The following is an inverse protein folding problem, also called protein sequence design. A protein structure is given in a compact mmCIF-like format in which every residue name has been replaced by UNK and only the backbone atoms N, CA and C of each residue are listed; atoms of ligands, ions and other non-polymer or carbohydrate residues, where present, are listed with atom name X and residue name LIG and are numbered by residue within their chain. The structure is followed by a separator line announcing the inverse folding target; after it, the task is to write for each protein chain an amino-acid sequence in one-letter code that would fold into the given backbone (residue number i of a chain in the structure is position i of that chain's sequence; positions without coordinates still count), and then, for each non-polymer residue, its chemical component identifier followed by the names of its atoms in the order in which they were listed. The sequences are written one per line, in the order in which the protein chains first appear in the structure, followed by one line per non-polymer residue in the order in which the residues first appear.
data_IF_443738657260
#
_entry.id   IF_443738657260
#
_cell.length_a   1.000
_cell.length_b   1.000
_cell.length_c   1.000
_cell.angle_alpha   90.00
_cell.angle_beta   90.00
_cell.angle_gamma   90.00
#
_symmetry.space_group_name_H-M   'P 1'
#
loop_
_entity.id
_entity.type
_entity.pdbx_description
1 polymer ?
#
# COMPACT_ATOMS: atom_id res chain seq x y z
N UNK A 1 4.37 0.01 -14.82
CA UNK A 1 3.27 0.26 -14.89
C UNK A 1 1.82 1.11 -15.10
N UNK A 2 1.35 1.86 -15.24
CA UNK A 2 0.65 3.09 -15.17
C UNK A 2 -1.10 2.48 -15.45
N UNK A 3 -1.44 2.76 -14.08
CA UNK A 3 -3.45 2.96 -14.36
C UNK A 3 -3.53 4.10 -13.93
N UNK A 4 -4.21 4.41 -14.90
CA UNK A 4 -5.11 6.05 -14.49
C UNK A 4 -6.92 5.93 -14.11
N UNK A 5 -7.07 6.25 -13.14
CA UNK A 5 -8.53 6.34 -12.47
C UNK A 5 -9.14 7.92 -12.55
N UNK A 6 -10.33 7.86 -13.63
CA UNK A 6 -11.40 9.20 -13.02
C UNK A 6 -12.46 8.69 -12.57
N UNK A 7 -13.14 9.79 -12.28
CA UNK A 7 -14.27 9.59 -11.29
C UNK A 7 -15.71 9.65 -12.68
N UNK A 8 -16.15 8.44 -12.65
CA UNK A 8 -17.54 8.65 -13.76
C UNK A 8 -19.40 8.25 -12.77
N UNK A 9 -19.61 9.00 -12.83
CA UNK A 9 -20.59 8.85 -12.33
C UNK A 9 -21.04 8.44 -11.03
N UNK A 10 -19.69 8.63 -10.19
CA UNK A 10 -19.73 8.48 -8.64
C UNK A 10 -19.19 6.97 -8.78
N UNK A 11 -18.32 6.35 -9.97
CA UNK A 11 -17.26 5.28 -9.48
C UNK A 11 -15.93 5.23 -9.91
N UNK A 12 -15.29 4.48 -9.55
CA UNK A 12 -13.80 4.75 -9.94
C UNK A 12 -13.89 3.83 -11.61
N UNK A 13 -13.46 4.60 -12.39
CA UNK A 13 -13.25 3.97 -13.82
C UNK A 13 -11.76 4.22 -14.03
N UNK A 14 -11.21 2.62 -14.20
CA UNK A 14 -10.03 2.52 -14.54
C UNK A 14 -9.97 2.52 -16.15
N UNK A 15 -8.62 3.49 -16.38
CA UNK A 15 -8.54 3.88 -18.19
C UNK A 15 -6.91 3.08 -17.99
N UNK A 16 -6.47 2.58 -18.96
CA UNK A 16 -5.23 1.83 -19.39
C UNK A 16 -4.57 2.75 -20.18
N UNK A 17 -3.44 2.90 -19.93
CA UNK A 17 -2.47 4.00 -20.50
C UNK A 17 -1.19 3.26 -21.33
N UNK A 18 -0.83 3.21 -22.32
CA UNK A 18 -0.02 2.43 -23.17
C UNK A 18 1.29 3.51 -23.49
N UNK A 19 0.89 4.87 -24.07
CA UNK A 19 1.96 5.89 -23.64
C UNK A 19 1.78 7.33 -23.16
N UNK A 20 2.43 7.90 -23.47
CA UNK A 20 2.63 9.44 -23.11
C UNK A 20 1.64 10.36 -23.62
N UNK A 21 0.97 10.44 -25.01
CA UNK A 21 0.00 11.05 -25.24
C UNK A 21 -1.26 10.35 -25.12
N UNK A 22 -1.56 9.34 -24.97
CA UNK A 22 -2.88 8.87 -24.03
C UNK A 22 -2.53 9.43 -22.87
N UNK A 23 -1.53 9.34 -21.91
CA UNK A 23 -1.47 10.01 -20.74
C UNK A 23 -2.04 11.47 -20.49
N UNK A 24 -1.88 12.43 -21.72
CA UNK A 24 -2.44 13.69 -22.16
C UNK A 24 -3.28 14.09 -21.98
N UNK A 25 -3.94 12.78 -22.92
CA UNK A 25 -5.59 13.09 -23.29
C UNK A 25 -6.76 13.07 -22.39
N UNK A 26 -6.10 12.43 -21.01
CA UNK A 26 -7.16 11.42 -20.32
C UNK A 26 -7.51 13.34 -19.34
N UNK A 27 -8.90 13.55 -19.32
CA UNK A 27 -8.84 14.43 -18.47
C UNK A 27 -9.72 14.46 -17.47
N UNK A 28 -8.99 14.91 -16.15
CA UNK A 28 -9.22 15.02 -14.83
C UNK A 28 -9.01 13.78 -13.79
N UNK A 29 -8.35 13.14 -13.97
CA UNK A 29 -8.02 12.02 -13.14
C UNK A 29 -7.76 12.14 -11.59
N UNK A 30 -8.54 11.27 -10.46
CA UNK A 30 -8.69 12.03 -9.25
C UNK A 30 -7.93 10.72 -8.69
N UNK A 31 -6.83 9.85 -9.16
CA UNK A 31 -6.20 8.76 -8.86
C UNK A 31 -5.29 8.23 -9.97
N UNK A 32 -3.64 8.31 -10.08
CA UNK A 32 -2.74 7.88 -10.76
C UNK A 32 -1.78 6.98 -9.96
N UNK A 33 -1.97 5.27 -10.26
CA UNK A 33 -1.40 4.38 -9.58
C UNK A 33 -0.48 3.48 -10.37
N UNK A 34 1.19 4.04 -9.78
CA UNK A 34 1.89 3.49 -10.96
C UNK A 34 3.10 2.19 -10.05
N UNK A 35 2.64 1.15 -10.73
CA UNK A 35 2.99 -0.62 -9.81
C UNK A 35 4.57 -0.43 -11.31
N UNK A 36 5.50 -0.95 -10.58
CA UNK A 36 6.67 -0.98 -11.20
C UNK A 36 7.39 0.04 -11.83
N UNK A 37 7.64 1.04 -11.69
CA UNK A 37 7.49 2.40 -12.42
C UNK A 37 8.98 2.15 -13.41
N UNK A 38 8.78 2.49 -14.69
CA UNK A 38 10.22 2.41 -15.00
C UNK A 38 10.79 4.29 -15.35
N UNK A 39 11.71 4.87 -15.14
CA UNK A 39 11.66 5.69 -14.97
C UNK A 39 11.22 7.05 -16.19
N UNK A 40 11.17 6.28 -17.25
CA UNK A 40 10.80 7.01 -18.38
C UNK A 40 8.81 7.35 -18.12
N UNK A 41 8.65 6.32 -17.48
CA UNK A 41 6.94 6.40 -17.05
C UNK A 41 6.74 7.64 -15.79
N UNK A 42 7.70 7.66 -15.17
CA UNK A 42 7.78 8.88 -13.68
C UNK A 42 8.13 9.67 -14.64
N UNK A 43 9.34 10.31 -15.51
CA UNK A 43 9.32 11.63 -15.89
C UNK A 43 7.97 12.18 -17.06
N UNK A 44 7.16 11.43 -17.88
CA UNK A 44 6.05 11.25 -18.42
C UNK A 44 4.95 11.91 -17.47
N UNK A 45 4.45 11.59 -16.39
CA UNK A 45 4.05 11.87 -15.24
C UNK A 45 4.52 13.16 -15.01
N UNK A 46 5.48 13.65 -14.11
CA UNK A 46 6.01 14.60 -14.12
C UNK A 46 5.96 15.79 -14.83
N UNK A 47 6.03 16.05 -15.78
CA UNK A 47 5.74 16.80 -17.25
C UNK A 47 4.30 16.55 -17.20
N UNK A 48 3.57 15.71 -17.69
CA UNK A 48 2.01 15.91 -18.22
C UNK A 48 0.99 16.52 -16.85
N UNK A 49 1.75 15.90 -15.47
CA UNK A 49 1.15 16.57 -14.04
C UNK A 49 1.57 17.79 -13.53
N UNK A 50 3.02 18.30 -14.09
CA UNK A 50 3.39 19.36 -13.26
C UNK A 50 4.34 18.99 -11.91
N UNK A 51 3.90 18.01 -11.30
CA UNK A 51 4.34 17.65 -9.86
C UNK A 51 5.75 16.78 -9.83
N UNK A 52 6.45 16.98 -8.79
CA UNK A 52 7.63 16.06 -8.44
C UNK A 52 6.88 14.64 -7.66
N UNK A 53 7.75 13.99 -8.39
CA UNK A 53 7.66 12.97 -7.89
C UNK A 53 8.93 11.96 -7.27
N UNK A 54 9.20 11.16 -6.29
CA UNK A 54 10.22 10.95 -5.76
C UNK A 54 11.05 10.00 -7.08
N UNK A 55 12.56 9.72 -6.70
CA UNK A 55 12.81 8.85 -7.10
C UNK A 55 12.41 7.19 -6.21
N UNK A 56 13.13 6.52 -7.29
CA UNK A 56 12.78 4.91 -6.92
C UNK A 56 13.90 4.85 -5.72
N UNK A 57 15.07 5.17 -5.72
CA UNK A 57 16.47 5.27 -4.77
C UNK A 57 15.80 5.74 -3.34
N UNK A 58 14.64 6.99 -3.80
CA UNK A 58 14.33 7.65 -2.44
C UNK A 58 13.31 6.95 -1.72
N UNK A 59 12.48 6.01 -2.06
CA UNK A 59 11.78 4.96 -1.62
C UNK A 59 12.03 4.14 -0.14
N UNK A 60 13.79 3.91 -0.40
CA UNK A 60 14.33 3.14 0.79
C UNK A 60 14.10 4.37 2.56
N UNK A 61 14.35 5.71 2.48
CA UNK A 61 14.84 6.46 3.16
C UNK A 61 13.90 6.04 4.32
N UNK A 62 14.11 6.26 5.78
CA UNK A 62 13.64 5.51 6.90
C UNK A 62 13.49 7.17 7.93
N UNK A 63 13.79 8.16 7.14
CA UNK A 63 13.73 9.43 8.01
C UNK A 63 12.67 10.02 8.35
N UNK A 64 12.29 10.36 9.52
CA UNK A 64 10.43 10.85 9.97
C UNK A 64 10.82 12.21 9.14
N UNK A 65 11.18 13.24 8.28
CA UNK A 65 11.28 14.35 8.11
C UNK A 65 11.22 14.12 6.26
N UNK A 66 11.69 12.71 5.87
CA UNK A 66 11.48 12.64 4.57
C UNK A 66 10.16 11.63 4.04
N UNK A 67 8.97 11.32 5.46
CA UNK A 67 8.39 10.63 4.89
C UNK A 67 6.58 11.28 4.88
N UNK A 68 6.83 12.56 5.76
CA UNK A 68 5.63 13.41 5.60
C UNK A 68 6.20 15.08 6.02
N UNK A 69 5.93 15.36 4.28
CA UNK A 69 6.67 16.88 3.92
C UNK A 69 5.75 17.77 2.90
N UNK A 70 5.39 19.01 3.21
CA UNK A 70 5.28 19.82 1.60
C UNK A 70 6.30 19.69 0.85
N UNK A 71 6.70 19.60 -0.75
CA UNK A 71 7.79 19.82 -1.16
C UNK A 71 7.78 20.81 -1.94
N UNK A 72 8.26 21.44 -2.37
CA UNK A 72 8.79 22.73 -3.34
C UNK A 72 7.55 23.56 -3.86
N UNK A 73 7.18 22.31 -4.42
CA UNK A 73 6.06 22.18 -5.19
C UNK A 73 4.50 22.92 -4.94
N UNK A 74 4.57 22.50 -3.54
CA UNK A 74 3.63 22.58 -2.84
C UNK A 74 2.47 21.67 -2.41
N UNK A 75 2.95 20.71 -3.00
CA UNK A 75 2.38 19.02 -2.78
C UNK A 75 2.64 18.55 -1.89
N UNK A 76 1.50 17.76 -0.94
CA UNK A 76 1.91 16.61 -0.14
C UNK A 76 2.56 15.59 -0.27
N UNK A 77 3.42 15.37 0.28
CA UNK A 77 4.55 13.90 -0.14
C UNK A 77 4.21 12.81 1.23
N UNK A 78 3.59 11.58 0.71
CA UNK A 78 3.30 10.91 1.68
C UNK A 78 4.29 9.73 1.65
N UNK A 79 5.02 9.01 2.52
CA UNK A 79 5.43 7.82 2.43
C UNK A 79 5.80 6.67 3.44
N UNK A 80 4.38 5.79 3.09
CA UNK A 80 3.99 5.16 4.01
C UNK A 80 4.31 3.75 3.95
N UNK A 81 4.57 2.59 4.82
CA UNK A 81 4.78 0.98 4.22
C UNK A 81 2.95 0.41 4.70
N UNK A 82 2.88 0.11 3.58
CA UNK A 82 1.45 -1.22 3.12
C UNK A 82 2.24 -2.56 3.32
N UNK A 83 1.46 -3.31 4.16
CA UNK A 83 1.54 -5.15 4.05
C UNK A 83 1.21 -5.63 2.79
N UNK A 84 2.65 -6.51 3.12
CA UNK A 84 2.03 -7.66 1.82
C UNK A 84 2.17 -8.45 2.68
N UNK A 85 1.13 -9.65 2.67
CA UNK A 85 1.41 -11.08 3.34
C UNK A 85 0.99 -12.18 2.25
N UNK A 86 1.87 -12.93 2.31
CA UNK A 86 1.96 -13.94 1.09
C UNK A 86 1.94 -15.12 1.70
N UNK A 87 1.71 -16.48 1.12
CA UNK A 87 1.55 -17.80 2.16
C UNK A 87 2.91 -18.19 2.79
N UNK A 88 4.22 -17.53 2.07
CA UNK A 88 5.55 -18.17 2.24
C UNK A 88 6.68 -16.78 2.96
N UNK A 89 6.05 -15.59 2.76
CA UNK A 89 6.75 -14.73 2.97
C UNK A 89 5.83 -13.47 3.35
N UNK A 90 6.00 -12.72 4.52
CA UNK A 90 5.38 -11.32 4.63
C UNK A 90 6.44 -9.95 4.70
N UNK A 91 6.18 -9.33 4.10
CA UNK A 91 7.00 -7.87 4.59
C UNK A 91 6.19 -6.73 4.01
N UNK A 92 6.95 -5.23 4.02
CA UNK A 92 6.32 -4.08 4.00
C UNK A 92 7.24 -3.75 3.06
N UNK A 93 6.20 -3.41 2.04
CA UNK A 93 6.16 -3.04 0.85
C UNK A 93 6.17 -0.85 0.61
N UNK A 94 6.97 -0.11 0.45
CA UNK A 94 6.84 1.12 0.86
C UNK A 94 5.88 2.27 -0.31
N UNK A 95 5.32 2.37 -0.25
CA UNK A 95 4.35 3.21 -1.27
C UNK A 95 4.50 5.00 -1.35
N UNK A 96 4.84 5.47 -2.09
CA UNK A 96 5.24 6.67 -1.94
C UNK A 96 3.53 7.74 -2.72
N UNK A 97 3.13 8.37 -1.64
CA UNK A 97 2.13 9.51 -2.34
C UNK A 97 2.65 10.79 -2.32
N UNK A 98 1.94 11.51 -3.48
CA UNK A 98 1.87 12.56 -3.66
C UNK A 98 0.73 12.95 -3.99
N UNK A 99 -0.18 13.64 -3.44
CA UNK A 99 -0.98 14.32 -3.21
C UNK A 99 -1.34 16.32 -3.64
N UNK A 100 -1.72 16.21 -4.90
CA UNK A 100 -2.26 17.28 -5.53
C UNK A 100 -3.83 17.83 -4.57
N UNK A 101 -4.01 19.00 -5.18
CA UNK A 101 -5.54 19.67 -4.75
C UNK A 101 -6.57 18.60 -5.62
N UNK A 102 -5.87 18.01 -6.74
CA UNK A 102 -7.13 17.11 -7.66
C UNK A 102 -7.02 16.00 -7.71
N UNK A 103 -5.49 15.54 -7.86
CA UNK A 103 -4.94 13.96 -8.13
C UNK A 103 -4.08 13.29 -7.52
N UNK A 104 -4.49 11.91 -6.79
CA UNK A 104 -3.35 11.21 -5.90
C UNK A 104 -2.85 10.69 -6.61
N UNK A 105 -1.14 10.75 -6.89
CA UNK A 105 -0.27 9.61 -7.28
C UNK A 105 0.32 8.78 -5.87
N UNK A 106 0.23 7.30 -6.80
CA UNK A 106 0.43 6.43 -6.13
C UNK A 106 1.84 5.94 -6.85
N UNK A 107 2.88 5.96 -6.00
CA UNK A 107 4.42 4.97 -6.95
C UNK A 107 4.79 3.87 -5.48
N UNK A 108 5.16 2.50 -6.07
CA UNK A 108 5.32 1.45 -5.76
C UNK A 108 5.89 0.46 -6.27
N UNK A 109 6.58 -0.32 -6.18
CA UNK A 109 7.39 -1.27 -6.82
C UNK A 109 6.38 -2.64 -7.33
N UNK A 110 5.60 -2.67 -6.58
CA UNK A 110 4.57 -4.20 -6.45
C UNK A 110 3.13 -3.95 -6.10
N UNK A 111 2.47 -4.79 -6.54
CA UNK A 111 1.01 -4.74 -6.87
C UNK A 111 0.36 -5.12 -5.48
N UNK A 112 -0.02 -4.54 -4.44
CA UNK A 112 -0.44 -4.71 -3.46
C UNK A 112 -1.86 -5.06 -2.95
N UNK A 113 -2.35 -6.40 -1.57
CA UNK A 113 -3.66 -6.42 -2.00
C UNK A 113 -5.02 -5.42 -1.49
N UNK A 114 -4.31 -4.45 -0.64
CA UNK A 114 -5.18 -3.14 -0.15
C UNK A 114 -5.59 -2.25 -1.52
N UNK A 115 -4.36 -2.48 -2.40
CA UNK A 115 -4.67 -1.76 -3.78
C UNK A 115 -5.74 -2.19 -4.53
N UNK A 116 -5.77 -3.77 -4.81
CA UNK A 116 -6.64 -4.31 -5.55
C UNK A 116 -7.86 -4.40 -4.94
N UNK A 117 -7.83 -4.26 -3.36
CA UNK A 117 -9.26 -4.53 -3.08
C UNK A 117 -9.86 -2.79 -3.10
N UNK A 118 -9.41 -1.53 -2.87
CA UNK A 118 -9.64 0.08 -2.77
C UNK A 118 -10.43 -0.20 -4.47
N UNK A 119 -9.57 -0.28 -5.41
CA UNK A 119 -10.04 -0.70 -7.26
C UNK A 119 -10.75 -1.51 -7.71
N UNK A 120 -11.41 -2.05 -6.35
CA UNK A 120 -12.40 -3.39 -6.76
C UNK A 120 -13.29 -2.91 -5.96
N UNK A 121 -13.47 -2.50 -5.01
CA UNK A 121 -14.35 -1.49 -4.56
C UNK A 121 -15.08 -0.26 -5.02
N UNK A 122 -14.23 0.76 -5.58
CA UNK A 122 -14.45 1.71 -6.04
C UNK A 122 -15.41 1.96 -7.75
N UNK A 123 -15.20 0.51 -7.66
CA UNK A 123 -15.62 0.15 -9.63
C UNK A 123 -16.99 -0.21 -9.17
N UNK A 124 -17.06 -1.34 -8.20
CA UNK A 124 -18.97 -1.25 -7.82
C UNK A 124 -19.69 -0.75 -6.96
N UNK A 125 -19.02 0.11 -6.28
CA UNK A 125 -19.97 1.25 -5.20
C UNK A 125 -19.98 2.17 -5.27
N UNK A 126 -20.83 2.98 -6.40
CA UNK A 126 -21.14 4.20 -6.39
C UNK A 126 -21.02 5.29 -5.52
N UNK A 127 -20.39 6.11 -5.29
CA UNK A 127 -20.31 7.26 -3.74
C UNK A 127 -19.09 6.75 -2.90
N UNK A 128 -18.85 5.58 -3.16
CA UNK A 128 -17.67 4.92 -2.22
C UNK A 128 -16.12 6.26 -2.67
N UNK A 129 -15.97 6.82 -2.98
CA UNK A 129 -14.69 8.39 -3.45
C UNK A 129 -15.74 9.09 -4.43
N UNK A 130 -15.24 10.39 -3.94
CA UNK A 130 -15.61 11.75 -4.41
C UNK A 130 -14.35 12.64 -4.74
N UNK A 131 -13.38 12.13 -4.35
CA UNK A 131 -11.99 13.06 -4.75
C UNK A 131 -10.85 12.03 -4.61
N UNK A 132 -9.50 12.44 -4.67
CA UNK A 132 -8.49 12.26 -4.11
C UNK A 132 -7.57 12.15 -3.55
N UNK A 133 -8.47 12.70 -1.67
CA UNK A 133 -8.12 12.94 -0.81
C UNK A 133 -9.20 11.57 -0.01
N UNK A 134 -10.43 11.16 -0.60
CA UNK A 134 -11.25 9.82 -0.24
C UNK A 134 -10.41 8.56 -0.91
N UNK A 135 -9.75 8.88 -1.83
CA UNK A 135 -9.00 7.52 -2.23
C UNK A 135 -7.87 7.08 -1.58
N UNK A 136 -7.36 8.12 -1.12
CA UNK A 136 -6.26 7.86 0.18
C UNK A 136 -6.31 7.72 1.78
N UNK A 137 -7.55 8.33 2.35
CA UNK A 137 -8.31 7.62 3.39
C UNK A 137 -8.76 6.22 3.18
N UNK A 138 -9.13 5.84 1.93
CA UNK A 138 -10.04 4.69 1.60
C UNK A 138 -9.08 3.25 2.04
N UNK A 139 -8.00 3.80 0.99
CA UNK A 139 -6.59 2.84 1.04
C UNK A 139 -6.00 2.92 2.36
N UNK A 140 -5.80 3.96 3.41
CA UNK A 140 -5.36 3.59 4.69
C UNK A 140 -6.48 2.80 5.76
N UNK A 141 -8.00 3.02 5.69
CA UNK A 141 -8.73 2.25 5.80
C UNK A 141 -9.03 1.15 5.88
N UNK A 142 -8.79 0.47 4.55
CA UNK A 142 -8.53 -0.94 3.71
C UNK A 142 -7.30 -1.54 4.57
N UNK A 143 -5.87 -0.68 4.75
CA UNK A 143 -4.83 -0.83 5.07
C UNK A 143 -4.82 -1.67 6.74
N UNK A 144 -5.68 -0.97 7.33
CA UNK A 144 -5.86 -0.90 8.59
C UNK A 144 -7.06 -2.45 8.97
N UNK A 145 -8.15 -2.75 7.81
CA UNK A 145 -8.54 -4.19 7.85
C UNK A 145 -7.44 -5.02 7.84
N UNK A 146 -6.77 -4.98 6.64
CA UNK A 146 -6.09 -5.89 6.34
C UNK A 146 -4.58 -6.60 7.36
N UNK A 147 -4.41 -5.24 7.92
CA UNK A 147 -3.74 -5.79 8.92
C UNK A 147 -4.50 -5.85 10.21
N UNK A 148 -5.27 -5.84 10.60
CA UNK A 148 -6.12 -6.18 11.25
C UNK A 148 -6.18 -7.79 11.52
N UNK A 149 -6.91 -8.28 10.02
CA UNK A 149 -7.56 -9.36 9.19
C UNK A 149 -5.97 -10.35 9.29
N UNK A 150 -4.49 -9.79 8.99
CA UNK A 150 -3.43 -10.48 9.05
C UNK A 150 -2.84 -11.04 10.77
N UNK A 151 -3.42 -9.93 11.63
CA UNK A 151 -2.93 -9.81 13.34
C UNK A 151 -3.69 -11.38 13.69
N UNK A 152 -5.29 -11.40 13.35
CA UNK A 152 -5.72 -11.91 13.77
C UNK A 152 -5.46 -13.43 13.27
N UNK A 153 -5.21 -14.14 12.46
CA UNK A 153 -4.47 -15.42 11.32
C UNK A 153 -2.81 -15.21 12.69
N UNK A 154 -2.26 -14.45 12.74
CA UNK A 154 -0.60 -14.51 13.71
C UNK A 154 -1.34 -15.37 15.41
N UNK A 155 -2.26 -14.80 15.87
CA UNK A 155 -2.77 -15.25 16.65
C UNK A 155 -3.68 -16.39 16.94
N UNK A 156 -4.16 -16.98 16.03
CA UNK A 156 -4.93 -18.27 15.81
C UNK A 156 -3.60 -18.91 15.89
N UNK A 157 -2.16 -19.09 15.03
CA UNK A 157 -1.25 -19.59 13.94
C UNK A 157 -0.41 -19.17 16.02
N UNK A 158 -0.47 -18.76 16.52
CA UNK A 158 0.30 -18.45 18.11
C UNK A 158 -0.47 -19.47 18.95
N UNK A 159 -2.06 -19.23 18.77
CA UNK A 159 -2.74 -20.18 19.88
C UNK A 159 -2.48 -21.83 19.53
N UNK A 160 -2.29 -22.27 18.22
CA UNK A 160 -2.29 -23.95 18.02
C UNK A 160 -0.96 -24.00 18.41
N UNK A 161 0.36 -23.26 17.89
CA UNK A 161 1.87 -23.51 18.95
C UNK A 161 1.35 -23.40 20.11
N UNK A 162 1.01 -22.67 20.87
CA UNK A 162 1.20 -22.63 22.25
C UNK A 162 0.65 -23.78 22.75
N UNK A 163 -0.89 -24.87 22.28
CA UNK A 163 -1.81 -25.75 22.53
C UNK A 163 -0.60 -26.93 22.54
N UNK A 164 0.21 -27.26 21.11
CA UNK A 164 1.62 -27.78 20.93
C UNK A 164 2.42 -28.34 21.80
N UNK A 165 2.65 -26.81 22.77
CA UNK A 165 4.03 -27.06 23.89
C UNK A 165 3.62 -27.40 25.07
N UNK A 166 2.44 -27.28 25.37
CA UNK A 166 1.88 -27.37 26.54
C UNK A 166 1.17 -28.46 26.20
N UNK A 167 1.41 -29.54 25.53
CA UNK A 167 0.65 -30.88 25.45
C UNK A 167 1.83 -32.10 26.23
N UNK A 168 1.48 -32.93 27.03
CA UNK A 168 2.36 -33.66 27.85
C UNK A 168 3.06 -34.18 26.59
N UNK A 169 2.71 -35.02 25.65
CA UNK A 169 3.86 -35.82 25.09
C UNK A 169 4.13 -34.69 23.45
N UNK A 170 5.30 -33.86 23.78
CA UNK A 170 6.22 -33.59 22.48
C UNK A 170 7.52 -34.09 21.96
N UNK A 171 7.44 -34.39 20.57
CA UNK A 171 8.67 -34.91 19.99
C UNK A 171 9.79 -33.44 19.94
N UNK A 172 10.87 -33.93 19.81
CA UNK A 172 11.74 -33.05 19.26
C UNK A 172 11.46 -32.01 17.54
N UNK A 173 10.97 -32.93 16.96
CA UNK A 173 10.26 -33.07 15.63
C UNK A 173 9.42 -31.41 15.89
N UNK A 174 8.27 -31.96 16.56
CA UNK A 174 7.07 -30.89 17.08
C UNK A 174 7.47 -29.58 17.81
N UNK A 175 9.22 -29.92 18.67
CA UNK A 175 9.24 -28.69 19.35
C UNK A 175 9.48 -27.99 18.39
N UNK A 176 10.87 -28.76 17.15
CA UNK A 176 11.45 -27.40 16.36
C UNK A 176 10.41 -26.97 15.55
N UNK A 177 9.27 -27.59 14.62
CA UNK A 177 7.79 -26.73 14.04
C UNK A 177 7.49 -26.02 15.00
N UNK A 178 7.36 -25.78 16.07
CA UNK A 178 6.29 -24.78 17.13
C UNK A 178 7.53 -23.61 17.45
N UNK A 179 8.41 -23.91 17.58
CA UNK A 179 9.65 -22.66 17.34
C UNK A 179 9.86 -21.82 16.37
N UNK A 180 9.59 -22.83 14.97
CA UNK A 180 9.69 -22.21 13.64
C UNK A 180 8.07 -21.20 13.26
N UNK A 181 7.12 -21.51 13.72
CA UNK A 181 5.92 -20.93 13.64
C UNK A 181 6.47 -19.87 14.64
N UNK A 182 6.83 -19.86 15.79
CA UNK A 182 7.28 -18.82 16.66
C UNK A 182 7.28 -17.59 16.13
N UNK A 183 8.75 -18.21 15.54
CA UNK A 183 9.73 -16.98 14.79
C UNK A 183 9.14 -16.14 13.36
N UNK A 184 8.38 -16.94 12.91
CA UNK A 184 7.71 -16.45 11.81
C UNK A 184 6.48 -15.54 12.23
N UNK A 185 5.44 -16.47 13.10
CA UNK A 185 4.40 -15.07 13.17
C UNK A 185 5.07 -14.21 14.37
N UNK A 186 6.27 -13.98 14.97
CA UNK A 186 6.88 -12.69 15.63
C UNK A 186 7.09 -11.71 14.56
N UNK A 187 7.73 -12.57 13.55
CA UNK A 187 8.60 -11.56 12.56
C UNK A 187 7.54 -10.78 11.60
N UNK A 188 6.15 -11.53 11.65
CA UNK A 188 4.72 -11.12 11.04
C UNK A 188 4.30 -9.58 11.42
N UNK A 189 3.81 -10.21 13.05
CA UNK A 189 3.76 -9.20 14.25
C UNK A 189 4.81 -7.89 14.19
N UNK A 190 5.64 -8.13 13.96
CA UNK A 190 6.84 -7.04 13.88
C UNK A 190 6.09 -5.73 13.02
N UNK A 191 6.50 -6.77 11.87
CA UNK A 191 6.01 -5.82 10.43
C UNK A 191 4.48 -5.26 10.51
N UNK A 192 3.34 -5.87 10.92
CA UNK A 192 2.36 -5.17 11.16
C UNK A 192 2.14 -3.94 12.04
N UNK A 193 2.90 -4.38 13.55
CA UNK A 193 3.05 -3.20 14.17
C UNK A 193 3.54 -1.98 13.32
N UNK A 194 4.47 -2.19 12.87
CA UNK A 194 5.38 -1.23 12.26
C UNK A 194 4.91 -0.26 11.26
N UNK A 195 3.66 -1.08 10.16
CA UNK A 195 2.61 -0.53 9.48
C UNK A 195 1.55 0.47 10.19
N UNK A 196 0.96 -0.07 11.54
CA UNK A 196 -0.03 0.15 11.36
C UNK A 196 0.33 1.89 12.52
N UNK A 197 1.88 1.72 13.47
CA UNK A 197 2.54 2.87 13.42
C UNK A 197 2.82 3.66 12.79
N UNK A 198 2.88 3.54 11.49
CA UNK A 198 3.30 4.32 10.28
C UNK A 198 2.18 5.00 10.19
N UNK A 199 0.67 4.49 9.06
CA UNK A 199 -0.19 4.90 9.14
C UNK A 199 -0.67 5.54 10.42
N UNK A 200 -0.73 5.28 11.49
CA UNK A 200 -1.11 6.50 12.55
C UNK A 200 -0.32 7.85 12.32
N UNK A 201 1.27 8.07 11.97
CA UNK A 201 1.90 8.94 12.31
C UNK A 201 1.53 10.07 10.64
N UNK A 202 0.57 8.85 10.00
CA UNK A 202 0.25 10.14 8.56
C UNK A 202 -1.18 10.20 8.85
N UNK A 203 -2.02 10.29 9.39
CA UNK A 203 -3.26 10.57 10.18
C UNK A 203 -3.38 11.63 11.17
#
# INVERSE_FOLDING_TARGET
MINLFVLQNGRLSQEQVEDRNELLQHHNPIWIDVIDPEEEELLWIKEAFAVQLPELDDLGDLEASARYFEADDGHLHIRTDFLLDEEDTSRNVRVAFVLTNQVLFSIHDEDLPVFRLVRLRARLRPGSVSNAKDVLLDLYSTDAEYSADALEEVYENLERAGKRVLSETITDADAAEVLETIATEEDTNGRIRRNVMDTRRAL
#
